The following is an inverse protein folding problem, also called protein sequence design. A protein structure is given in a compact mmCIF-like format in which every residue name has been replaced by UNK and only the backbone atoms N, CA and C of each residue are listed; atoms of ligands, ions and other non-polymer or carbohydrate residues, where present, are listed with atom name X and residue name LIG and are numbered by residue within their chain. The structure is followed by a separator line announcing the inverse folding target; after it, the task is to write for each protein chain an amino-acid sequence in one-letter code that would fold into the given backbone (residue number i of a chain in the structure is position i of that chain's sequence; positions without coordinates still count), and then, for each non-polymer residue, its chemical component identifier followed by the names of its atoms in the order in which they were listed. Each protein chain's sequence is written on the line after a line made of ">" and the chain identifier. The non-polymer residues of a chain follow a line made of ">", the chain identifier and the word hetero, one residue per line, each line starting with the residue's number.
data_IF_395973122679
#
_entry.id   IF_395973122679
#
_cell.length_a   1.000
_cell.length_b   1.000
_cell.length_c   1.000
_cell.angle_alpha   90.00
_cell.angle_beta   90.00
_cell.angle_gamma   90.00
#
_symmetry.space_group_name_H-M   'P 1'
#
loop_
_entity.id
_entity.type
_entity.pdbx_description
1 polymer ?
#
# COMPACT_ATOMS: atom_id res chain seq x y z
N UNK A 1 -28.45 -8.19 17.02
CA UNK A 1 -28.76 -7.28 15.72
C UNK A 1 -28.15 -6.11 15.33
N UNK A 2 -27.18 -5.46 16.19
CA UNK A 2 -26.26 -4.38 15.49
C UNK A 2 -25.14 -5.48 15.04
N UNK A 3 -24.59 -6.19 15.03
CA UNK A 3 -23.35 -6.70 14.48
C UNK A 3 -23.58 -6.98 13.15
N UNK A 4 -24.87 -7.68 12.54
CA UNK A 4 -25.09 -7.42 11.33
C UNK A 4 -25.48 -7.04 10.32
N UNK A 5 -25.53 -5.22 10.80
CA UNK A 5 -26.35 -4.64 10.49
C UNK A 5 -25.81 -3.85 9.36
N UNK A 6 -23.93 -3.97 9.00
CA UNK A 6 -23.25 -3.39 8.11
C UNK A 6 -22.46 -4.18 7.13
N UNK A 7 -23.04 -5.73 7.75
CA UNK A 7 -22.52 -6.82 6.99
C UNK A 7 -23.15 -7.46 5.75
N UNK A 8 -24.22 -6.89 5.64
CA UNK A 8 -25.77 -6.96 4.59
C UNK A 8 -25.42 -6.11 3.26
N UNK A 9 -24.83 -5.08 3.73
CA UNK A 9 -23.93 -3.93 2.88
C UNK A 9 -23.68 -4.32 1.49
N UNK A 10 -23.95 -3.84 0.31
CA UNK A 10 -22.97 -4.00 -0.68
C UNK A 10 -21.82 -3.54 -0.46
N UNK A 11 -20.34 -4.21 -0.79
CA UNK A 11 -19.85 -3.26 -1.31
C UNK A 11 -18.55 -3.89 -2.54
N UNK A 12 -17.89 -2.76 -2.95
CA UNK A 12 -17.08 -3.40 -4.00
C UNK A 12 -15.77 -4.36 -3.54
N UNK A 13 -15.95 -5.46 -4.05
CA UNK A 13 -14.42 -6.25 -4.60
C UNK A 13 -13.19 -5.76 -4.58
N UNK A 14 -12.87 -5.15 -5.70
CA UNK A 14 -12.07 -4.25 -6.34
C UNK A 14 -12.28 -2.99 -6.18
N UNK A 15 -11.21 -2.40 -6.65
CA UNK A 15 -11.24 -1.13 -7.08
C UNK A 15 -10.52 -0.90 -8.58
N UNK A 16 -11.05 -0.18 -9.27
CA UNK A 16 -10.54 -0.80 -10.96
C UNK A 16 -10.00 0.91 -11.07
N UNK A 17 -8.50 0.78 -11.62
CA UNK A 17 -7.67 1.71 -11.91
C UNK A 17 -7.61 1.95 -12.98
N UNK A 18 -7.86 2.81 -13.83
CA UNK A 18 -7.65 3.50 -15.09
C UNK A 18 -6.52 4.15 -15.42
N UNK A 19 -5.32 4.30 -15.63
CA UNK A 19 -4.22 5.45 -15.70
C UNK A 19 -4.91 6.50 -16.60
N UNK A 20 -4.82 7.67 -16.34
CA UNK A 20 -4.85 8.46 -18.03
C UNK A 20 -3.55 8.73 -18.62
N UNK A 21 -3.19 9.84 -19.44
CA UNK A 21 -2.29 10.32 -20.65
C UNK A 21 -0.71 10.23 -19.27
N UNK A 22 -0.51 10.20 -18.09
CA UNK A 22 0.75 9.95 -17.25
C UNK A 22 -0.07 9.19 -16.60
N UNK A 23 0.42 7.93 -16.40
CA UNK A 23 -0.24 7.06 -15.49
C UNK A 23 1.03 7.19 -14.15
N UNK A 24 1.79 8.40 -13.77
CA UNK A 24 2.15 8.78 -12.72
C UNK A 24 1.58 9.55 -12.45
N UNK A 25 0.96 10.42 -12.91
CA UNK A 25 0.16 11.75 -12.52
C UNK A 25 -1.23 12.01 -12.98
N UNK A 26 -1.63 11.29 -13.88
CA UNK A 26 -3.27 10.65 -13.76
C UNK A 26 -3.85 9.60 -13.84
N UNK A 27 -5.37 9.34 -12.87
CA UNK A 27 -5.79 8.02 -13.19
C UNK A 27 -7.21 8.30 -12.79
N UNK A 28 -8.23 7.60 -13.65
CA UNK A 28 -9.29 7.03 -13.32
C UNK A 28 -9.54 6.37 -11.92
N UNK A 29 -10.14 6.62 -10.97
CA UNK A 29 -10.43 5.17 -9.99
C UNK A 29 -11.98 5.17 -9.77
N UNK A 30 -12.27 3.74 -10.20
CA UNK A 30 -13.78 3.68 -10.27
C UNK A 30 -14.18 2.47 -8.95
N UNK A 31 -15.17 2.61 -8.17
CA UNK A 31 -15.84 1.58 -7.20
C UNK A 31 -17.52 1.29 -7.27
N UNK A 32 -17.35 0.11 -7.57
CA UNK A 32 -18.72 -0.23 -7.80
C UNK A 32 -18.53 -1.47 -7.34
N UNK A 33 -20.07 -2.01 -7.18
CA UNK A 33 -20.96 -1.30 -6.69
C UNK A 33 -20.76 -0.81 -5.35
N UNK A 34 -21.69 0.58 -4.57
CA UNK A 34 -21.93 0.87 -3.56
C UNK A 34 -23.52 0.91 -3.22
N UNK A 35 -24.21 0.74 -2.14
CA UNK A 35 -25.07 1.24 -1.48
C UNK A 35 -25.67 2.75 -2.06
N UNK A 36 -26.84 2.68 -2.41
CA UNK A 36 -27.65 4.41 -2.83
C UNK A 36 -27.11 5.41 -1.85
N UNK A 37 -26.40 6.09 -2.27
CA UNK A 37 -25.85 7.51 -1.20
C UNK A 37 -24.47 7.25 -1.05
N UNK A 38 -23.90 6.00 -1.00
CA UNK A 38 -22.65 5.68 -0.60
C UNK A 38 -21.09 6.38 -1.44
N UNK A 39 -21.90 6.52 -2.93
CA UNK A 39 -20.93 7.34 -3.98
C UNK A 39 -20.79 8.73 -3.46
N UNK A 40 -21.81 9.46 -3.07
CA UNK A 40 -21.23 10.76 -2.65
C UNK A 40 -20.67 11.42 -1.53
N UNK A 41 -21.48 10.23 -0.57
CA UNK A 41 -20.83 10.39 0.97
C UNK A 41 -19.20 9.62 1.15
N UNK A 42 -18.61 8.71 0.43
CA UNK A 42 -17.28 8.44 0.28
C UNK A 42 -16.32 9.15 -0.62
N UNK A 43 -17.02 9.79 -1.88
CA UNK A 43 -16.79 10.51 -3.01
C UNK A 43 -15.94 12.24 -2.27
N UNK A 44 -16.93 12.34 -1.65
CA UNK A 44 -16.87 13.88 -0.77
C UNK A 44 -15.51 13.66 0.28
N UNK A 45 -15.84 12.84 1.16
CA UNK A 45 -14.86 12.30 2.23
C UNK A 45 -13.37 12.37 1.07
N UNK A 46 -13.26 11.73 0.67
CA UNK A 46 -11.77 11.12 -0.18
C UNK A 46 -11.49 12.26 -0.49
N UNK A 47 -12.14 12.51 -1.76
CA UNK A 47 -11.46 14.14 -2.53
C UNK A 47 -11.45 14.90 -1.00
N UNK A 48 -11.96 15.50 0.03
CA UNK A 48 -11.84 16.29 1.07
C UNK A 48 -9.88 16.36 1.78
N UNK A 49 -10.43 14.93 1.89
CA UNK A 49 -9.04 13.70 2.56
C UNK A 49 -7.34 14.51 1.59
N UNK A 50 -7.69 14.04 0.42
CA UNK A 50 -6.84 13.82 -0.99
C UNK A 50 -6.18 15.53 -0.78
N UNK A 51 -7.00 16.76 -0.55
CA UNK A 51 -6.72 18.08 -0.98
C UNK A 51 -6.08 18.23 0.00
N UNK A 52 -6.24 17.87 1.48
CA UNK A 52 -6.21 18.69 2.49
C UNK A 52 -4.91 18.07 3.35
N UNK A 53 -5.10 16.83 3.75
CA UNK A 53 -4.44 15.96 4.31
C UNK A 53 -2.80 14.75 4.11
N UNK A 54 -2.74 14.47 2.96
CA UNK A 54 -1.87 14.28 2.32
C UNK A 54 -0.49 14.91 2.91
N UNK A 55 1.03 14.54 2.91
CA UNK A 55 2.18 14.90 3.07
C UNK A 55 2.67 14.98 1.79
N UNK A 56 3.74 16.34 1.38
CA UNK A 56 4.56 16.53 0.83
C UNK A 56 5.55 17.01 1.18
N UNK A 57 6.33 17.51 0.32
CA UNK A 57 8.33 17.90 0.37
C UNK A 57 7.58 19.38 -0.29
N UNK A 58 7.81 20.37 0.21
CA UNK A 58 7.64 21.98 -0.60
C UNK A 58 9.25 22.65 -0.32
N UNK A 59 9.42 23.42 -1.03
CA UNK A 59 11.01 24.88 -0.53
C UNK A 59 9.63 25.43 -0.06
N UNK A 60 10.37 26.10 1.48
CA UNK A 60 9.97 26.74 2.00
C UNK A 60 10.87 28.38 2.62
N UNK A 61 11.64 28.21 1.39
CA UNK A 61 12.81 29.62 1.23
C UNK A 61 13.73 29.22 0.50
N UNK A 62 14.40 30.20 -0.35
CA UNK A 62 15.55 30.44 -1.32
C UNK A 62 16.68 31.52 -0.61
N UNK A 63 17.81 31.12 -1.08
CA UNK A 63 18.85 31.80 -1.16
C UNK A 63 19.85 32.05 -2.50
N UNK A 64 19.76 33.61 -3.33
CA UNK A 64 19.94 33.68 -4.26
C UNK A 64 21.88 34.63 -3.76
N UNK A 65 22.69 34.38 -4.38
CA UNK A 65 24.00 34.71 -4.17
C UNK A 65 23.92 36.22 -4.95
N UNK A 66 24.16 37.18 -3.64
CA UNK A 66 23.94 38.90 -4.29
C UNK A 66 22.56 39.51 -4.44
N UNK A 67 21.94 38.69 -3.77
CA UNK A 67 20.17 39.24 -3.89
C UNK A 67 19.98 39.40 -2.74
N UNK A 68 19.03 40.58 -1.94
CA UNK A 68 18.53 40.46 -0.82
C UNK A 68 16.98 40.29 -0.51
N UNK A 69 16.46 40.58 -1.48
CA UNK A 69 14.90 40.69 -1.39
C UNK A 69 14.35 40.29 -2.75
N UNK A 70 13.09 39.80 -2.92
CA UNK A 70 12.10 39.18 -3.64
C UNK A 70 12.08 40.31 -5.54
N UNK A 71 12.21 41.44 -4.58
CA UNK A 71 11.86 41.98 -5.66
C UNK A 71 13.39 43.06 -6.43
N UNK A 72 14.15 42.01 -6.83
CA UNK A 72 15.48 42.84 -6.90
C UNK A 72 15.42 41.89 -8.24
N UNK A 73 16.30 42.30 -9.37
CA UNK A 73 16.75 41.75 -10.55
C UNK A 73 18.74 40.53 -10.95
N UNK A 74 18.32 39.79 -11.32
CA UNK A 74 20.09 39.59 -11.17
C UNK A 74 20.30 39.92 -12.71
N UNK A 75 21.83 40.31 -12.86
CA UNK A 75 22.59 40.32 -14.04
C UNK A 75 22.47 39.33 -14.45
N UNK A 76 22.50 39.58 -15.45
CA UNK A 76 22.51 37.82 -16.81
C UNK A 76 21.86 37.15 -17.05
N UNK A 77 20.34 37.61 -15.70
CA UNK A 77 19.07 36.39 -15.99
C UNK A 77 18.13 37.99 -16.39
N UNK A 78 17.63 36.85 -17.33
CA UNK A 78 15.84 37.53 -18.12
C UNK A 78 15.01 37.66 -16.95
N UNK A 79 14.88 36.33 -15.85
CA UNK A 79 13.32 36.36 -15.83
C UNK A 79 13.96 37.70 -14.15
N UNK A 80 13.21 38.24 -13.21
CA UNK A 80 13.34 38.74 -12.30
C UNK A 80 13.25 38.24 -11.42
N UNK A 81 13.83 37.98 -9.80
CA UNK A 81 13.74 37.37 -8.66
C UNK A 81 12.33 36.82 -8.60
N UNK A 82 11.26 37.40 -8.54
CA UNK A 82 10.12 37.04 -8.48
C UNK A 82 9.66 36.14 -9.02
N UNK A 83 9.66 35.73 -11.14
CA UNK A 83 9.33 34.88 -11.23
C UNK A 83 10.03 33.41 -11.12
N UNK A 84 11.00 33.85 -10.62
CA UNK A 84 11.98 32.69 -10.30
C UNK A 84 10.98 32.63 -9.27
N UNK A 85 10.76 32.29 -8.13
CA UNK A 85 10.45 32.38 -7.31
C UNK A 85 8.75 31.53 -7.55
N UNK A 86 8.06 32.60 -8.18
CA UNK A 86 6.72 31.71 -9.11
C UNK A 86 6.92 30.06 -9.96
N UNK A 87 8.40 30.05 -10.42
CA UNK A 87 8.93 28.65 -10.89
C UNK A 87 9.14 27.65 -9.70
N UNK A 88 10.14 28.34 -9.02
CA UNK A 88 10.50 27.32 -7.88
C UNK A 88 9.08 26.78 -7.37
N UNK A 89 8.29 27.77 -6.94
CA UNK A 89 7.01 27.33 -6.32
C UNK A 89 5.86 25.86 -7.20
N UNK A 90 6.41 25.77 -7.95
CA UNK A 90 6.22 24.33 -9.14
C UNK A 90 6.82 23.47 -9.13
N UNK A 91 8.15 23.30 -8.80
CA UNK A 91 8.97 22.16 -7.81
C UNK A 91 7.82 21.12 -7.27
N UNK A 92 8.48 19.66 -8.35
CA UNK A 92 7.61 18.29 -7.16
C UNK A 92 8.83 18.05 -6.55
N UNK A 93 8.86 17.79 -5.22
CA UNK A 93 10.17 17.25 -4.64
C UNK A 93 9.38 15.99 -3.42
N UNK A 94 10.60 15.06 -4.03
CA UNK A 94 10.06 13.69 -3.18
C UNK A 94 11.17 13.47 -2.45
N UNK A 95 10.37 13.94 -1.37
CA UNK A 95 11.35 13.76 0.23
C UNK A 95 11.11 12.72 1.04
N UNK A 96 11.95 11.54 1.21
CA UNK A 96 11.77 10.65 2.35
C UNK A 96 12.78 11.12 3.97
N UNK A 97 11.74 10.59 4.92
CA UNK A 97 11.89 11.47 5.92
C UNK A 97 11.49 12.91 6.31
N UNK A 98 11.72 12.78 8.08
CA UNK A 98 11.00 14.41 8.49
C UNK A 98 12.42 14.92 8.58
N UNK A 99 12.09 16.15 8.91
CA UNK A 99 12.78 17.65 8.61
C UNK A 99 13.00 18.65 7.75
N UNK A 100 14.41 19.43 7.81
CA UNK A 100 14.50 20.43 6.74
C UNK A 100 15.87 19.63 6.22
N UNK A 101 15.87 19.81 4.67
CA UNK A 101 17.00 19.54 3.69
C UNK A 101 17.42 20.61 3.21
N UNK A 102 18.93 21.23 2.82
CA UNK A 102 19.08 22.32 1.81
C UNK A 102 19.54 21.72 0.44
N UNK A 103 19.42 22.03 -0.36
CA UNK A 103 19.62 21.89 -1.74
C UNK A 103 20.23 22.71 -2.33
N UNK A 104 21.13 23.18 -3.14
CA UNK A 104 21.91 23.68 -4.35
C UNK A 104 22.04 23.83 -5.66
N UNK A 105 22.36 24.56 -6.28
CA UNK A 105 21.98 25.37 -8.02
C UNK A 105 23.05 25.85 -7.76
N UNK A 106 24.01 25.76 -8.98
CA UNK A 106 24.97 25.97 -9.55
C UNK A 106 24.65 26.03 -11.35
N UNK A 107 24.36 27.44 -11.93
CA UNK A 107 24.78 27.28 -13.43
C UNK A 107 25.45 28.24 -14.07
N UNK A 108 25.57 28.26 -14.90
CA UNK A 108 26.48 28.69 -15.83
C UNK A 108 25.88 29.11 -17.24
N UNK A 109 25.62 30.38 -17.55
CA UNK A 109 25.20 30.78 -18.90
C UNK A 109 26.14 30.55 -20.25
N UNK A 110 25.73 30.48 -21.00
CA UNK A 110 24.37 30.88 -21.34
C UNK A 110 23.64 29.64 -21.65
N UNK A 111 22.11 29.77 -21.16
CA UNK A 111 21.06 28.81 -21.51
C UNK A 111 19.90 28.79 -20.54
N UNK A 112 18.89 27.87 -20.63
CA UNK A 112 17.80 27.34 -19.12
C UNK A 112 18.73 26.87 -18.18
N UNK A 113 18.30 27.49 -17.21
CA UNK A 113 18.38 26.51 -15.97
C UNK A 113 16.79 25.09 -15.85
N UNK A 114 17.04 24.75 -15.28
CA UNK A 114 15.92 23.72 -15.15
C UNK A 114 16.36 23.23 -13.53
N UNK A 115 14.67 22.31 -13.63
CA UNK A 115 14.94 21.53 -12.03
C UNK A 115 16.16 20.43 -11.74
N UNK A 116 16.18 19.93 -12.96
CA UNK A 116 17.36 18.93 -13.16
C UNK A 116 18.81 19.05 -12.79
N UNK A 117 19.06 20.33 -12.83
CA UNK A 117 20.01 21.22 -12.54
C UNK A 117 20.42 20.87 -11.09
N UNK A 118 19.05 20.76 -10.32
CA UNK A 118 19.63 20.91 -8.48
C UNK A 118 20.49 19.61 -8.10
N UNK A 119 21.31 19.97 -7.20
CA UNK A 119 22.11 19.07 -6.70
C UNK A 119 21.33 18.43 -5.36
N UNK A 120 20.48 17.58 -5.39
CA UNK A 120 19.79 16.58 -4.64
C UNK A 120 20.75 15.41 -3.79
N UNK A 121 20.96 15.85 -2.83
CA UNK A 121 21.11 14.30 -2.04
C UNK A 121 20.50 13.31 -1.98
N UNK A 122 20.92 11.86 -1.73
CA UNK A 122 21.28 10.71 -2.53
C UNK A 122 19.46 9.99 -2.03
N UNK A 123 18.71 10.50 -1.31
CA UNK A 123 17.12 10.55 -0.95
C UNK A 123 16.21 11.17 -1.50
N UNK A 124 16.77 12.56 -2.25
CA UNK A 124 15.88 13.70 -2.66
C UNK A 124 15.71 13.61 -4.17
N UNK A 125 14.51 13.07 -4.58
CA UNK A 125 14.15 13.38 -6.16
C UNK A 125 13.07 14.25 -6.66
N UNK A 126 13.38 15.11 -7.66
CA UNK A 126 12.91 16.06 -8.57
C UNK A 126 11.67 15.15 -9.48
N UNK A 127 10.46 15.12 -9.69
CA UNK A 127 9.58 14.41 -10.15
C UNK A 127 9.01 15.16 -11.40
N UNK A 128 9.85 16.63 -11.83
CA UNK A 128 9.47 17.40 -12.56
C UNK A 128 11.14 18.23 -13.24
N UNK A 129 11.73 17.37 -13.52
CA UNK A 129 13.31 18.18 -14.23
C UNK A 129 13.32 18.69 -15.16
N UNK A 130 12.37 18.65 -16.08
CA UNK A 130 12.41 20.13 -16.98
C UNK A 130 12.09 20.90 -16.89
N UNK A 131 11.08 21.71 -15.79
CA UNK A 131 11.03 22.90 -15.16
C UNK A 131 11.72 23.69 -15.43
N UNK A 132 11.68 24.61 -16.03
CA UNK A 132 12.41 25.74 -15.98
C UNK A 132 12.62 26.73 -15.01
N UNK A 133 13.80 27.11 -14.47
CA UNK A 133 13.67 28.30 -13.06
C UNK A 133 13.83 29.46 -13.76
N UNK A 134 15.01 29.64 -14.09
CA UNK A 134 15.49 31.05 -15.18
C UNK A 134 16.29 30.29 -16.42
N UNK A 135 16.31 31.47 -17.26
CA UNK A 135 17.29 31.60 -18.35
C UNK A 135 18.69 32.81 -18.23
N UNK A 136 19.78 32.12 -18.16
CA UNK A 136 20.79 32.71 -18.52
C UNK A 136 21.76 32.95 -19.55
N UNK A 137 22.00 34.75 -19.24
CA UNK A 137 22.71 35.31 -20.45
C UNK A 137 24.20 34.70 -20.64
N UNK A 138 25.23 35.26 -21.43
CA UNK A 138 26.06 34.76 -21.74
C UNK A 138 26.88 35.34 -20.69
N UNK A 139 27.89 34.30 -20.00
CA UNK A 139 28.73 34.59 -19.13
C UNK A 139 27.85 34.88 -17.96
N UNK A 140 26.80 34.51 -17.54
CA UNK A 140 26.20 34.76 -16.52
C UNK A 140 26.47 33.09 -15.25
N UNK A 141 26.52 33.72 -14.32
CA UNK A 141 26.90 33.02 -13.01
C UNK A 141 25.41 32.61 -12.14
N UNK A 142 24.71 31.71 -12.08
CA UNK A 142 23.72 31.74 -11.25
C UNK A 142 24.34 30.52 -9.74
N UNK A 143 23.71 31.07 -8.73
CA UNK A 143 24.10 30.30 -7.04
C UNK A 143 23.11 30.21 -6.39
N UNK A 144 21.90 29.50 -6.23
CA UNK A 144 20.83 29.17 -5.46
C UNK A 144 21.02 27.90 -4.37
N UNK A 145 20.56 28.42 -3.43
CA UNK A 145 20.27 27.28 -2.04
C UNK A 145 18.91 27.58 -1.94
N UNK A 146 18.28 25.97 -1.75
CA UNK A 146 16.85 25.22 -1.55
C UNK A 146 16.61 25.25 0.34
N UNK A 147 16.17 25.72 0.83
CA UNK A 147 15.39 25.31 1.81
C UNK A 147 14.13 24.14 1.64
N UNK A 148 13.74 22.97 1.68
CA UNK A 148 13.26 22.02 1.67
C UNK A 148 13.03 21.38 2.97
N UNK A 149 11.41 21.52 2.81
CA UNK A 149 10.11 21.01 3.79
C UNK A 149 9.60 19.52 4.04
N UNK A 150 9.07 19.03 4.76
CA UNK A 150 7.93 18.45 4.85
C UNK A 150 6.90 18.99 5.43
N UNK A 151 5.78 18.87 5.08
CA UNK A 151 4.60 19.71 5.66
C UNK A 151 3.30 19.18 4.92
N UNK A 152 2.08 19.74 5.37
CA UNK A 152 0.89 19.47 4.91
C UNK A 152 0.15 20.37 4.69
N UNK A 153 -0.70 20.71 3.51
CA UNK A 153 -1.37 21.91 3.23
C UNK A 153 -0.38 22.93 2.73
N UNK A 154 -1.14 24.40 3.02
CA UNK A 154 -0.62 25.08 2.52
C UNK A 154 0.49 26.36 3.47
N UNK A 155 1.32 26.87 3.64
CA UNK A 155 1.78 27.58 4.31
C UNK A 155 2.47 28.75 4.07
N UNK A 156 1.85 29.79 4.46
CA UNK A 156 1.97 31.01 3.73
C UNK A 156 3.85 31.48 4.01
N UNK A 157 4.50 32.38 3.18
CA UNK A 157 5.99 32.57 3.08
C UNK A 157 6.32 33.28 4.72
N UNK A 158 5.26 33.86 4.90
CA UNK A 158 5.05 34.70 6.06
C UNK A 158 6.02 33.51 7.40
N UNK A 159 4.91 32.59 7.14
CA UNK A 159 5.05 31.63 8.93
C UNK A 159 6.39 30.54 8.39
N UNK A 160 7.10 30.72 7.29
CA UNK A 160 8.12 30.27 6.91
C UNK A 160 9.68 30.75 6.94
N UNK A 161 9.15 31.88 7.48
CA UNK A 161 10.54 32.81 7.73
C UNK A 161 10.90 32.59 9.29
N UNK A 162 12.55 31.90 9.82
CA UNK A 162 13.06 31.39 10.79
C UNK A 162 13.25 32.69 11.60
N UNK A 163 12.99 32.75 13.13
CA UNK A 163 13.96 33.71 13.59
C UNK A 163 14.92 34.37 13.12
N UNK A 164 16.16 33.47 12.65
CA UNK A 164 17.55 33.46 12.96
C UNK A 164 17.88 33.78 11.08
N UNK A 165 17.06 34.07 10.45
CA UNK A 165 17.14 34.03 9.45
C UNK A 165 17.61 34.89 8.71
N UNK A 166 19.08 33.90 7.86
CA UNK A 166 20.02 34.83 7.25
C UNK A 166 19.76 35.88 6.32
N UNK A 167 20.70 36.87 6.49
CA UNK A 167 20.67 38.03 5.19
C UNK A 167 20.82 36.72 3.87
N UNK A 168 19.34 37.62 3.15
CA UNK A 168 19.63 37.75 1.66
C UNK A 168 18.01 36.12 1.27
N UNK A 169 17.96 35.66 2.80
CA UNK A 169 16.97 34.37 3.04
C UNK A 169 15.20 35.29 2.43
N UNK A 170 15.39 34.47 1.59
CA UNK A 170 13.87 34.66 0.50
C UNK A 170 12.23 33.51 1.08
N UNK A 171 11.52 34.03 2.14
CA UNK A 171 10.50 32.95 2.17
C UNK A 171 9.99 32.72 1.13
N UNK A 172 9.41 31.30 0.82
CA UNK A 172 8.21 31.24 -0.19
C UNK A 172 7.40 30.63 0.54
N UNK A 173 5.76 30.37 0.34
CA UNK A 173 4.84 30.06 0.01
C UNK A 173 5.18 28.37 0.20
N UNK A 174 4.81 27.70 0.68
CA UNK A 174 4.66 25.94 0.85
C UNK A 174 3.69 25.17 0.39
N UNK A 175 3.17 24.94 -0.62
CA UNK A 175 2.47 23.99 -1.14
C UNK A 175 2.90 22.87 -0.92
N UNK A 176 2.33 22.03 0.24
CA UNK A 176 3.10 20.64 0.80
C UNK A 176 2.03 19.77 -0.08
N UNK A 177 0.61 19.54 -0.56
CA UNK A 177 -0.26 18.57 -0.79
C UNK A 177 0.39 18.04 -2.26
N UNK A 178 0.62 16.72 -2.25
CA UNK A 178 0.90 16.35 -3.91
C UNK A 178 -0.16 16.34 -4.95
N UNK A 179 -1.37 16.43 -4.49
CA UNK A 179 -2.86 16.42 -5.13
C UNK A 179 -2.81 17.55 -5.68
N UNK A 180 -3.02 17.80 -6.99
CA UNK A 180 -3.01 18.97 -7.83
C UNK A 180 -4.57 19.12 -8.38
N UNK A 181 -5.45 18.17 -8.00
CA UNK A 181 -6.65 18.16 -8.51
C UNK A 181 -7.41 16.70 -8.33
N UNK A 182 -8.64 16.99 -8.14
CA UNK A 182 -9.91 15.52 -7.74
C UNK A 182 -11.26 16.29 -7.91
N UNK A 183 -11.47 15.33 -9.04
CA UNK A 183 -13.06 15.51 -9.32
C UNK A 183 -13.51 14.21 -9.26
N UNK A 184 -14.93 14.26 -9.08
CA UNK A 184 -15.67 12.96 -8.84
C UNK A 184 -16.94 13.01 -9.17
N UNK A 185 -17.48 11.96 -9.64
CA UNK A 185 -19.23 11.99 -10.11
C UNK A 185 -19.60 10.91 -9.80
N UNK A 186 -20.81 10.64 -9.41
CA UNK A 186 -21.82 9.61 -9.06
C UNK A 186 -22.97 8.82 -9.89
N UNK A 187 -22.13 7.72 -10.61
CA UNK A 187 -23.21 7.48 -11.58
C UNK A 187 -24.13 5.97 -11.29
N UNK A 188 -25.19 6.17 -11.37
CA UNK A 188 -26.31 4.74 -10.92
C UNK A 188 -25.50 3.70 -11.79
N UNK A 189 -25.22 2.21 -11.12
CA UNK A 189 -25.03 1.26 -11.47
C UNK A 189 -26.25 0.18 -11.29
N UNK A 190 -25.96 -1.06 -11.88
CA UNK A 190 -26.88 -2.36 -11.93
C UNK A 190 -26.54 -3.49 -11.49
N UNK A 191 -27.02 -3.94 -10.31
CA UNK A 191 -26.33 -5.52 -10.16
C UNK A 191 -27.66 -6.19 -9.96
N UNK A 192 -27.42 -7.24 -10.77
CA UNK A 192 -28.68 -8.51 -11.13
C UNK A 192 -29.85 -7.37 -11.81
N UNK A 193 -31.21 -7.84 -10.66
CA UNK A 193 -32.32 -6.71 -11.31
C UNK A 193 -32.33 -5.51 -10.15
N UNK A 194 -31.43 -5.09 -9.91
CA UNK A 194 -31.55 -4.07 -9.18
C UNK A 194 -30.85 -2.53 -9.49
N UNK A 195 -31.36 -2.28 -9.68
CA UNK A 195 -30.79 -0.54 -10.56
C UNK A 195 -29.85 0.41 -9.61
N UNK A 196 -30.54 0.43 -8.19
CA UNK A 196 -30.51 1.35 -7.00
C UNK A 196 -28.72 1.61 -6.56
N UNK A 197 -27.72 0.94 -7.10
CA UNK A 197 -26.42 1.26 -6.77
C UNK A 197 -25.86 2.22 -7.37
N UNK A 198 -25.20 3.00 -6.88
CA UNK A 198 -23.75 3.72 -6.74
C UNK A 198 -22.61 3.32 -7.12
N UNK A 199 -22.23 3.92 -8.74
CA UNK A 199 -20.69 4.01 -9.41
C UNK A 199 -20.19 5.17 -8.82
N UNK A 200 -19.30 4.93 -8.13
CA UNK A 200 -18.28 6.65 -7.92
C UNK A 200 -17.06 6.14 -9.02
N UNK A 201 -16.89 7.14 -9.42
CA UNK A 201 -15.86 7.33 -10.46
C UNK A 201 -15.05 8.75 -9.94
N UNK A 202 -13.82 8.74 -9.52
CA UNK A 202 -12.78 9.39 -9.17
C UNK A 202 -11.63 9.74 -10.25
N UNK A 203 -11.81 10.98 -10.41
CA UNK A 203 -10.62 11.30 -11.55
C UNK A 203 -9.30 12.32 -10.32
N UNK A 204 -8.10 11.62 -10.97
CA UNK A 204 -7.26 12.18 -9.64
C UNK A 204 -5.58 12.63 -9.91
N UNK A 205 -5.40 14.05 -10.10
CA UNK A 205 -4.48 14.35 -10.48
C UNK A 205 -3.13 14.82 -9.99
N UNK A 206 -1.93 14.12 -9.91
CA UNK A 206 -0.99 14.19 -8.82
C UNK A 206 0.26 15.58 -9.43
N UNK A 207 1.46 16.02 -8.45
CA UNK A 207 2.57 16.67 -9.21
C UNK A 207 3.32 15.45 -9.61
N UNK A 208 2.96 14.05 -9.60
CA UNK A 208 4.04 13.10 -10.16
C UNK A 208 4.79 12.73 -8.22
N UNK A 209 5.11 12.83 -7.41
CA UNK A 209 5.59 12.65 -6.51
C UNK A 209 5.04 11.76 -5.98
N UNK A 210 3.81 11.26 -5.49
CA UNK A 210 2.67 10.14 -5.15
C UNK A 210 2.26 9.61 -6.50
N UNK A 211 1.79 8.40 -6.63
CA UNK A 211 0.49 8.17 -7.76
C UNK A 211 -0.24 7.92 -7.23
N UNK A 212 -1.55 8.17 -8.50
CA UNK A 212 -2.98 9.03 -7.71
C UNK A 212 -3.30 7.66 -7.11
N UNK A 213 -3.25 5.99 -7.35
CA UNK A 213 -3.99 5.36 -6.56
C UNK A 213 -3.03 5.06 -5.21
N UNK A 214 -1.89 5.30 -5.09
CA UNK A 214 -1.25 5.49 -3.78
C UNK A 214 -2.01 6.91 -2.97
N UNK A 215 -2.28 7.76 -3.54
CA UNK A 215 -2.50 8.80 -2.90
C UNK A 215 -4.15 8.58 -2.35
N UNK A 216 -5.17 7.62 -3.23
CA UNK A 216 -6.07 7.13 -2.90
C UNK A 216 -6.59 6.44 -1.63
N UNK A 217 -5.25 5.34 -1.06
CA UNK A 217 -5.57 4.70 -0.28
C UNK A 217 -4.51 5.34 0.72
N UNK A 218 -3.81 6.19 0.44
CA UNK A 218 -3.70 6.33 1.98
C UNK A 218 -4.58 7.66 2.74
N UNK A 219 -5.00 8.24 1.36
CA UNK A 219 -6.46 8.88 1.65
C UNK A 219 -7.52 8.34 2.93
N UNK A 220 -7.66 7.17 2.01
CA UNK A 220 -8.65 6.07 2.49
C UNK A 220 -8.72 5.68 4.30
N UNK A 221 -7.21 5.25 4.09
CA UNK A 221 -6.51 4.66 5.50
C UNK A 221 -6.63 6.16 6.91
N UNK A 222 -5.90 7.36 6.20
CA UNK A 222 -6.67 8.51 6.59
C UNK A 222 -7.71 8.22 7.39
N UNK A 223 -8.85 8.61 6.50
CA UNK A 223 -10.11 8.04 7.06
C UNK A 223 -10.47 7.09 7.91
N UNK A 224 -10.18 5.74 7.60
CA UNK A 224 -10.56 4.82 8.46
C UNK A 224 -9.80 5.06 9.89
N UNK A 225 -8.76 5.59 10.26
CA UNK A 225 -7.93 5.71 11.22
C UNK A 225 -8.83 7.19 12.10
N UNK A 226 -9.60 7.79 11.60
CA UNK A 226 -10.34 8.95 11.82
C UNK A 226 -11.81 8.62 12.55
N UNK A 227 -11.78 7.53 11.68
CA UNK A 227 -13.53 7.36 11.91
C UNK A 227 -13.50 5.52 13.00
N UNK A 228 -12.16 5.17 13.43
CA UNK A 228 -12.11 3.91 14.26
C UNK A 228 -12.72 4.91 15.98
N UNK A 229 -12.17 5.85 16.00
CA UNK A 229 -12.71 6.62 17.16
C UNK A 229 -13.95 6.69 17.32
N UNK A 230 -15.13 6.66 16.51
CA UNK A 230 -16.52 6.50 16.79
C UNK A 230 -17.00 5.19 16.71
N UNK A 231 -15.96 4.21 16.53
CA UNK A 231 -16.23 2.70 16.50
C UNK A 231 -16.01 2.29 18.60
N UNK A 232 -17.80 1.99 18.97
CA UNK A 232 -17.48 2.38 20.45
C UNK A 232 -17.82 0.80 21.23
N UNK A 233 -17.76 -0.47 20.19
CA UNK A 233 -18.22 -1.27 20.35
C UNK A 233 -17.12 -2.70 20.00
N UNK A 234 -16.40 -3.56 20.47
CA UNK A 234 -16.05 -4.77 20.35
C UNK A 234 -16.11 -5.49 19.42
N UNK A 235 -15.47 -5.14 17.89
CA UNK A 235 -15.59 -5.90 16.72
C UNK A 235 -15.04 -7.17 17.28
N UNK A 236 -16.02 -8.59 17.26
CA UNK A 236 -15.57 -9.79 17.57
C UNK A 236 -13.98 -9.61 16.46
N UNK A 237 -13.52 -9.90 16.85
CA UNK A 237 -11.93 -10.06 15.82
C UNK A 237 -12.30 -10.59 14.77
N UNK A 238 -12.34 -11.07 13.93
CA UNK A 238 -11.43 -11.51 12.92
C UNK A 238 -10.47 -12.18 13.25
N UNK A 239 -10.52 -13.07 13.66
CA UNK A 239 -9.37 -13.81 13.93
C UNK A 239 -8.68 -14.03 12.33
N UNK A 240 -7.78 -12.86 12.10
CA UNK A 240 -6.76 -12.67 11.50
C UNK A 240 -6.27 -14.44 11.14
N UNK A 241 -6.86 -15.12 10.37
CA UNK A 241 -6.16 -16.60 10.51
C UNK A 241 -4.71 -16.45 10.33
N UNK A 242 -4.02 -15.83 11.24
CA UNK A 242 -2.43 -15.83 10.50
C UNK A 242 -2.36 -17.09 10.15
N UNK A 243 -1.74 -16.89 8.72
CA UNK A 243 -1.22 -18.05 8.23
C UNK A 243 -0.35 -18.80 9.12
N UNK A 244 -0.48 -19.79 10.06
CA UNK A 244 0.08 -20.47 11.10
C UNK A 244 0.93 -21.42 10.17
N UNK A 245 1.60 -20.79 9.15
CA UNK A 245 2.57 -21.30 7.77
C UNK A 245 3.50 -21.74 8.39
N UNK A 246 4.01 -20.82 9.56
CA UNK A 246 5.75 -21.09 9.55
C UNK A 246 6.31 -21.67 10.95
N UNK A 247 5.44 -22.11 11.73
CA UNK A 247 5.68 -22.95 13.21
C UNK A 247 5.44 -24.30 13.15
N UNK A 248 5.06 -25.39 12.64
CA UNK A 248 5.04 -26.58 12.69
C UNK A 248 6.30 -26.83 11.97
N UNK A 249 6.69 -28.16 12.28
CA UNK A 249 8.01 -28.04 12.57
C UNK A 249 7.92 -30.10 11.21
N UNK A 250 6.58 -29.71 10.45
CA UNK A 250 6.11 -30.90 10.34
C UNK A 250 4.72 -30.09 9.17
N UNK A 251 4.71 -31.53 7.92
CA UNK A 251 3.38 -30.81 7.48
C UNK A 251 2.11 -31.18 7.31
N UNK A 252 1.02 -29.84 7.29
CA UNK A 252 0.00 -30.53 8.03
C UNK A 252 -1.13 -31.48 7.29
N UNK A 253 -0.20 -31.97 6.54
CA UNK A 253 -1.53 -33.05 5.72
C UNK A 253 -1.43 -33.93 7.07
N UNK A 254 -0.46 -34.04 7.79
CA UNK A 254 -0.35 -35.12 9.10
C UNK A 254 -1.36 -35.12 9.90
N UNK A 255 -1.86 -33.90 10.00
CA UNK A 255 -2.91 -33.56 11.00
C UNK A 255 -4.29 -34.08 10.69
N UNK A 256 -4.48 -34.08 9.64
CA UNK A 256 -5.71 -34.87 8.73
C UNK A 256 -5.90 -36.25 9.32
N UNK A 257 -7.68 -36.83 9.77
CA UNK A 257 -7.99 -37.90 9.74
C UNK A 257 -7.52 -39.19 8.86
N UNK A 258 -7.75 -39.98 9.07
CA UNK A 258 -7.41 -41.22 8.16
C UNK A 258 -8.75 -41.45 7.34
N UNK A 259 -9.62 -41.37 8.06
CA UNK A 259 -11.05 -41.26 7.88
C UNK A 259 -11.56 -40.39 6.16
N UNK A 260 -10.58 -39.24 6.00
CA UNK A 260 -10.52 -38.34 5.44
C UNK A 260 -10.22 -38.72 4.11
N UNK A 261 -9.40 -40.09 3.82
CA UNK A 261 -8.36 -40.44 2.85
C UNK A 261 -9.71 -41.58 2.09
N UNK A 262 -9.67 -40.97 0.42
CA UNK A 262 -10.59 -42.19 -0.10
C UNK A 262 -10.27 -43.27 -0.20
N UNK A 263 -10.10 -43.73 1.14
CA UNK A 263 -9.56 -45.87 1.09
C UNK A 263 -11.17 -46.52 0.43
N UNK A 264 -10.83 -47.28 0.66
CA UNK A 264 -11.79 -48.39 0.48
C UNK A 264 -12.42 -49.14 1.60
N UNK A 265 -13.90 -49.35 2.38
CA UNK A 265 -13.99 -49.65 3.65
C UNK A 265 -13.40 -50.53 4.63
N UNK A 266 -12.54 -51.78 3.51
CA UNK A 266 -11.76 -52.30 4.08
C UNK A 266 -10.75 -52.10 5.04
N UNK A 267 -9.93 -51.42 3.80
CA UNK A 267 -9.08 -50.33 3.99
C UNK A 267 -8.92 -49.59 5.75
N UNK A 268 -9.78 -48.73 5.69
CA UNK A 268 -10.41 -47.70 6.79
C UNK A 268 -10.60 -48.60 8.12
N UNK A 269 -11.73 -50.04 7.45
CA UNK A 269 -11.32 -50.47 8.97
C UNK A 269 -10.33 -51.32 9.74
N UNK A 270 -9.33 -52.17 9.21
CA UNK A 270 -8.36 -52.36 9.42
C UNK A 270 -6.80 -51.00 10.13
N UNK A 271 -7.35 -49.62 9.37
CA UNK A 271 -6.78 -48.67 10.47
C UNK A 271 -7.05 -48.16 11.30
N UNK A 272 -8.52 -48.41 11.85
CA UNK A 272 -9.01 -48.11 12.73
C UNK A 272 -8.69 -49.17 13.69
N UNK A 273 -9.05 -50.47 13.30
CA UNK A 273 -8.54 -51.48 14.38
C UNK A 273 -7.17 -51.72 14.97
N UNK A 274 -6.39 -50.65 14.25
CA UNK A 274 -4.47 -50.58 14.64
C UNK A 274 -4.68 -49.55 15.96
N UNK A 275 -5.94 -48.54 15.75
CA UNK A 275 -5.93 -46.90 16.47
C UNK A 275 -4.81 -46.20 15.61
N UNK A 276 -5.04 -46.49 14.63
CA UNK A 276 -4.22 -44.86 13.99
C UNK A 276 -5.30 -43.99 13.28
N UNK A 277 -5.51 -42.94 13.93
CA UNK A 277 -6.54 -42.58 13.44
C UNK A 277 -5.84 -41.02 12.69
N UNK A 278 -4.64 -40.15 13.04
CA UNK A 278 -4.28 -39.22 11.93
C UNK A 278 -2.90 -39.98 10.81
N UNK A 279 -3.19 -38.85 9.90
CA UNK A 279 -2.05 -39.32 8.42
C UNK A 279 -0.65 -39.65 9.21
N UNK A 280 -0.24 -38.64 10.12
CA UNK A 280 1.15 -38.68 10.59
C UNK A 280 1.34 -39.97 11.45
N UNK A 281 0.72 -40.64 11.90
CA UNK A 281 0.50 -42.12 12.99
C UNK A 281 0.59 -43.20 11.72
N UNK A 282 -0.06 -42.95 10.52
CA UNK A 282 -0.04 -43.82 9.07
C UNK A 282 1.28 -43.67 8.66
N UNK A 283 2.02 -43.13 8.45
CA UNK A 283 3.40 -42.42 7.96
C UNK A 283 4.57 -42.90 8.62
N UNK A 284 4.49 -43.09 10.25
CA UNK A 284 5.11 -43.81 10.79
C UNK A 284 5.61 -44.61 11.01
N UNK A 285 4.15 -45.81 10.46
CA UNK A 285 4.38 -47.31 10.14
C UNK A 285 5.57 -47.93 9.31
N UNK A 286 5.93 -48.87 9.04
CA UNK A 286 6.83 -49.53 7.75
C UNK A 286 6.03 -50.28 7.47
N UNK A 287 6.30 -50.93 6.12
CA UNK A 287 5.61 -51.40 5.17
C UNK A 287 5.30 -52.91 6.37
N UNK A 288 6.29 -53.16 6.59
CA UNK A 288 6.36 -54.27 7.09
C UNK A 288 5.20 -54.74 8.62
N UNK A 289 5.65 -53.46 9.25
CA UNK A 289 4.07 -53.52 10.34
C UNK A 289 2.79 -53.49 10.00
N UNK A 290 2.68 -52.56 8.61
CA UNK A 290 1.23 -52.47 8.60
C UNK A 290 0.76 -53.95 8.04
N UNK A 291 1.69 -54.88 6.91
CA UNK A 291 1.74 -56.17 6.93
C UNK A 291 1.30 -57.30 7.67
N UNK A 292 1.50 -56.81 8.91
CA UNK A 292 1.27 -57.35 10.18
C UNK A 292 0.04 -57.46 10.66
N UNK A 293 -0.76 -56.47 10.71
CA UNK A 293 -1.89 -55.93 10.68
C UNK A 293 -3.07 -56.97 10.41
N UNK A 294 -3.84 -57.74 11.39
CA UNK A 294 -4.42 -58.34 10.82
C UNK A 294 -5.67 -58.32 9.60
N UNK A 295 -5.88 -59.01 9.34
CA UNK A 295 -6.85 -58.75 7.59
C UNK A 295 -6.42 -58.02 6.82
N UNK A 296 -5.18 -57.25 6.60
CA UNK A 296 -4.36 -56.23 6.30
C UNK A 296 -3.31 -56.66 5.15
N UNK A 297 -3.73 -56.64 3.59
CA UNK A 297 -3.28 -57.28 2.89
C UNK A 297 -2.27 -56.24 1.38
N UNK A 298 -1.55 -56.74 0.79
CA UNK A 298 -0.48 -56.13 -0.40
C UNK A 298 -1.71 -54.96 -1.08
N UNK A 299 -3.00 -55.41 -1.57
CA UNK A 299 -3.87 -54.51 -2.36
C UNK A 299 -3.75 -53.28 -1.77
N UNK A 300 -4.34 -53.17 -0.13
CA UNK A 300 -4.61 -52.04 0.52
C UNK A 300 -3.17 -51.54 0.80
N UNK A 301 -2.33 -51.86 1.01
CA UNK A 301 -0.91 -51.78 1.61
C UNK A 301 -0.89 -50.56 -0.47
N UNK A 302 -0.63 -51.34 -1.39
CA UNK A 302 -0.66 -50.32 -2.37
C UNK A 302 -1.82 -48.94 -2.52
N UNK A 303 -3.06 -49.29 -2.32
CA UNK A 303 -4.03 -48.53 -2.24
C UNK A 303 -3.20 -47.17 -1.23
N UNK A 304 -2.83 -47.52 -0.51
CA UNK A 304 -2.53 -46.65 0.80
C UNK A 304 -1.51 -45.65 0.69
N UNK A 305 -0.37 -46.58 -0.36
CA UNK A 305 0.72 -46.00 -0.74
C UNK A 305 0.30 -44.87 -2.05
N UNK A 306 -0.49 -45.21 -2.67
CA UNK A 306 -0.75 -44.40 -3.86
C UNK A 306 -1.13 -42.87 -3.47
N UNK A 307 -2.41 -43.37 -2.57
CA UNK A 307 -3.05 -41.81 -1.61
C UNK A 307 -1.97 -41.23 -0.70
N UNK A 308 -1.28 -41.69 -0.24
CA UNK A 308 0.58 -41.09 0.34
C UNK A 308 0.96 -40.39 -0.61
N UNK A 309 1.11 -40.81 -1.72
CA UNK A 309 2.11 -40.44 -2.56
C UNK A 309 1.49 -39.48 -3.10
N UNK A 310 -0.08 -39.25 -3.54
CA UNK A 310 -0.31 -38.12 -4.14
C UNK A 310 -0.04 -36.80 -3.31
N UNK A 311 0.26 -37.25 -2.07
CA UNK A 311 0.16 -36.12 -1.14
C UNK A 311 1.57 -35.67 -0.66
N UNK A 312 2.40 -36.13 -1.38
CA UNK A 312 4.04 -36.11 -1.37
C UNK A 312 4.38 -36.62 0.53
N UNK A 313 3.70 -37.72 0.62
CA UNK A 313 4.00 -38.80 1.74
C UNK A 313 4.53 -40.13 1.08
N UNK A 314 4.81 -40.45 2.41
CA UNK A 314 5.25 -42.24 1.98
C UNK A 314 5.56 -42.55 3.39
N UNK A 315 4.82 -44.25 3.42
CA UNK A 315 5.31 -45.07 5.00
C UNK A 315 7.23 -45.26 5.23
N UNK A 316 7.02 -45.06 6.37
CA UNK A 316 8.45 -45.00 7.12
C UNK A 316 9.31 -44.02 7.33
N UNK A 317 8.65 -43.28 7.04
CA UNK A 317 8.92 -41.56 7.58
C UNK A 317 9.12 -41.03 8.97
N UNK A 318 10.05 -40.56 9.29
CA UNK A 318 10.15 -40.17 10.65
C UNK A 318 10.15 -38.43 10.89
N UNK A 319 8.64 -38.24 11.63
CA UNK A 319 8.30 -37.07 11.63
C UNK A 319 8.63 -36.48 12.94
N UNK A 320 9.90 -35.69 12.92
CA UNK A 320 10.44 -35.22 13.80
C UNK A 320 9.51 -33.76 15.00
N UNK A 321 9.28 -34.69 15.78
CA UNK A 321 7.85 -34.06 16.49
C UNK A 321 6.62 -33.84 16.94
N UNK A 322 6.11 -35.07 16.12
CA UNK A 322 5.16 -36.04 16.00
C UNK A 322 5.02 -37.14 17.06
N UNK A 323 4.29 -37.80 17.99
CA UNK A 323 2.44 -36.34 18.35
C UNK A 323 2.99 -35.33 18.95
N UNK A 324 2.45 -34.50 18.49
CA UNK A 324 2.24 -33.40 19.05
C UNK A 324 1.24 -33.06 20.79
N UNK A 325 1.67 -32.48 21.84
CA UNK A 325 1.19 -32.64 23.19
C UNK A 325 -0.62 -32.17 22.49
N UNK A 326 -0.77 -31.77 21.90
CA UNK A 326 -2.52 -31.10 21.21
C UNK A 326 -3.00 -31.38 19.78
N UNK A 327 -2.35 -32.88 19.23
CA UNK A 327 -3.35 -33.44 18.52
C UNK A 327 -4.61 -32.79 17.66
N UNK A 328 -5.28 -33.25 19.09
CA UNK A 328 -7.09 -32.50 18.65
C UNK A 328 -7.57 -31.51 18.59
N UNK A 329 -6.70 -30.63 19.31
CA UNK A 329 -7.00 -29.14 19.09
C UNK A 329 -6.26 -28.60 17.95
N UNK A 330 -5.34 -28.86 17.39
CA UNK A 330 -4.57 -28.51 16.09
C UNK A 330 -5.29 -29.30 14.66
N UNK A 331 -5.91 -30.82 15.38
CA UNK A 331 -6.70 -31.33 14.41
C UNK A 331 -8.07 -30.31 14.12
N UNK A 332 -8.75 -30.19 14.82
CA UNK A 332 -10.04 -29.32 14.97
C UNK A 332 -10.10 -28.02 14.50
N UNK A 333 -8.76 -27.57 14.65
CA UNK A 333 -8.99 -26.01 14.60
C UNK A 333 -8.42 -26.37 12.45
N UNK A 334 -8.55 -27.33 12.10
CA UNK A 334 -7.95 -27.69 10.33
C UNK A 334 -9.52 -28.11 9.67
N UNK A 335 -10.35 -28.71 10.79
CA UNK A 335 -11.51 -29.66 10.59
C UNK A 335 -13.09 -28.31 10.11
N UNK A 336 -12.71 -27.27 11.24
CA UNK A 336 -13.46 -25.85 10.78
C UNK A 336 -13.41 -25.73 9.63
N UNK A 337 -14.54 -25.19 8.46
CA UNK A 337 -14.12 -25.22 7.45
C UNK A 337 -15.10 -23.55 7.55
N UNK A 338 -14.66 -22.42 7.08
CA UNK A 338 -15.29 -20.89 7.11
C UNK A 338 -16.55 -21.06 6.90
#
# INVERSE_FOLDING_TARGET
>A
MLERNWRSLIRPERLDVEPGADPNRTATVVAEPLERGFGMTLGNAIRRVLLSSLQGAAVTGIRIDGVLHEFSSINGVREDVTDIVLNVKQLAIRMPGEGTKRLNLTAKGPGEVTAGQIQTSGDIEIANPDLVLCTLDDGATLNMEFTVQVGRGYVPAAMNRPEDAPIGFIPIDAIYSPVRRVAYRVEPTRVGQVTDYDRLVLNVETDGTVAPDDAVAVAARILQDQLQLFINFDEPRQRVVEDVQDDLPFNRNLLRKVDELELSVRSANCLKNDNIVYIGDLVQKSEQEMLRTPNFGRKSLNEIKEVLASMGLGLGMSVTGWPPENVEDLAKKIEEPF
#
